data_IF_789253547138
#
_entry.id   IF_789253547138
#
_cell.length_a   1.000
_cell.length_b   1.000
_cell.length_c   1.000
_cell.angle_alpha   90.00
_cell.angle_beta   90.00
_cell.angle_gamma   90.00
#
_symmetry.space_group_name_H-M   'P 1'
#
loop_
_entity.id
_entity.type
_entity.pdbx_description
1 polymer ?
#
# COMPACT_ATOMS: atom_id res chain seq x y z
N UNK A 1 -58.93 10.85 12.84
CA UNK A 1 -58.36 10.82 14.50
C UNK A 1 -57.40 10.04 13.95
N UNK A 2 -55.96 10.81 14.61
CA UNK A 2 -54.64 10.44 14.09
C UNK A 2 -53.97 9.29 15.07
N UNK A 3 -53.48 8.06 14.65
CA UNK A 3 -52.56 7.32 15.70
C UNK A 3 -50.97 7.32 14.99
N UNK A 4 -49.87 7.67 14.83
CA UNK A 4 -48.64 7.95 14.59
C UNK A 4 -48.39 6.83 15.13
N UNK A 5 -47.10 6.23 14.26
CA UNK A 5 -45.91 5.15 14.30
C UNK A 5 -45.05 5.18 13.40
N UNK A 6 -44.53 6.72 12.92
CA UNK A 6 -43.24 6.62 12.54
C UNK A 6 -42.45 5.70 13.65
N UNK A 7 -41.94 4.34 12.95
CA UNK A 7 -40.99 3.68 13.78
C UNK A 7 -39.70 3.54 12.86
N UNK A 8 -38.94 4.73 13.37
CA UNK A 8 -37.33 4.41 13.19
C UNK A 8 -36.54 3.66 12.81
N UNK A 9 -36.08 3.37 12.00
CA UNK A 9 -34.96 2.51 11.92
C UNK A 9 -34.18 1.85 13.07
N UNK A 10 -33.89 1.48 14.03
CA UNK A 10 -33.66 1.89 15.33
C UNK A 10 -32.15 1.43 15.09
N UNK A 11 -30.72 2.27 14.71
CA UNK A 11 -29.60 2.22 14.90
C UNK A 11 -28.94 1.64 15.84
N UNK A 12 -28.52 0.03 15.40
CA UNK A 12 -27.77 -0.95 16.70
C UNK A 12 -27.10 -0.09 17.58
N UNK A 13 -26.97 -0.44 18.50
CA UNK A 13 -26.14 0.10 19.70
C UNK A 13 -25.16 -0.24 19.51
N UNK A 14 -23.67 0.30 19.29
CA UNK A 14 -22.13 0.12 19.85
C UNK A 14 -22.29 -1.14 20.95
N UNK A 15 -22.05 -2.13 20.83
CA UNK A 15 -21.37 -3.06 21.96
C UNK A 15 -20.47 -2.87 22.14
N UNK A 16 -20.53 -3.38 23.58
CA UNK A 16 -19.20 -3.30 24.54
C UNK A 16 -17.72 -3.48 24.34
N UNK A 17 -17.14 -2.61 23.75
CA UNK A 17 -15.55 -2.24 24.51
C UNK A 17 -14.72 -3.43 24.38
N UNK A 18 -14.63 -5.04 23.87
CA UNK A 18 -14.10 -6.22 23.91
C UNK A 18 -13.15 -6.02 22.24
N UNK A 19 -13.09 -5.09 21.81
CA UNK A 19 -12.37 -5.17 20.50
C UNK A 19 -11.11 -3.58 20.49
N UNK A 20 -11.40 -2.74 22.01
CA UNK A 20 -10.40 -1.72 21.88
C UNK A 20 -9.17 -2.11 22.26
N UNK A 21 -9.05 -3.06 23.13
CA UNK A 21 -7.54 -3.70 23.44
C UNK A 21 -6.69 -4.36 21.94
N UNK A 22 -7.70 -4.96 21.46
CA UNK A 22 -6.95 -5.12 20.18
C UNK A 22 -6.83 -4.32 19.07
N UNK A 23 -7.69 -3.05 18.86
CA UNK A 23 -7.19 -1.79 17.99
C UNK A 23 -6.13 -1.35 18.59
N UNK A 24 -5.68 -1.15 20.11
CA UNK A 24 -4.42 -0.55 20.57
C UNK A 24 -3.21 -1.65 20.22
N UNK A 25 -3.49 -2.76 20.42
CA UNK A 25 -1.88 -3.47 20.51
C UNK A 25 -2.08 -3.69 18.97
N UNK A 26 -2.96 -4.07 18.06
CA UNK A 26 -2.57 -4.33 16.87
C UNK A 26 -1.88 -3.42 15.96
N UNK A 27 -2.65 -1.61 16.11
CA UNK A 27 -2.09 -0.48 16.14
C UNK A 27 -0.74 -0.03 16.39
N UNK A 28 -0.61 -0.50 17.58
CA UNK A 28 0.97 -0.45 18.07
C UNK A 28 2.16 -1.52 17.70
N UNK A 29 1.74 -2.56 17.31
CA UNK A 29 2.35 -3.12 16.83
C UNK A 29 3.04 -2.68 14.98
N UNK A 30 1.75 -2.17 14.28
CA UNK A 30 1.99 -1.39 12.76
C UNK A 30 2.90 -0.43 12.84
N UNK A 31 2.60 0.85 13.50
CA UNK A 31 3.16 1.38 14.07
C UNK A 31 4.54 1.51 14.30
N UNK A 32 5.06 0.53 15.33
CA UNK A 32 6.40 0.29 15.47
C UNK A 32 7.40 -0.35 14.48
N UNK A 33 6.31 -1.47 13.66
CA UNK A 33 6.99 -2.30 12.60
C UNK A 33 7.43 -1.59 11.25
N UNK A 34 6.42 -0.08 11.50
CA UNK A 34 6.89 0.89 10.09
C UNK A 34 7.50 2.30 10.33
N UNK A 35 7.05 3.02 11.72
CA UNK A 35 7.81 4.20 11.79
C UNK A 35 9.21 4.14 13.08
N UNK A 36 9.61 2.97 13.80
CA UNK A 36 10.11 2.87 14.87
C UNK A 36 11.47 1.91 14.11
N UNK A 37 12.79 3.34 14.10
CA UNK A 37 13.69 2.74 13.37
C UNK A 37 14.48 1.89 14.86
N UNK A 38 14.96 0.64 14.68
CA UNK A 38 15.63 -0.36 15.01
C UNK A 38 17.50 -0.27 14.71
N UNK A 39 18.19 0.32 15.63
CA UNK A 39 19.44 -0.22 15.34
C UNK A 39 20.04 -1.69 15.61
N UNK A 40 19.93 -2.84 14.56
CA UNK A 40 20.67 -3.66 14.87
C UNK A 40 21.51 -3.93 13.91
N UNK A 41 23.08 -4.40 14.27
CA UNK A 41 23.60 -4.46 13.89
C UNK A 41 25.03 -3.34 13.41
N UNK A 42 24.76 -1.93 13.79
CA UNK A 42 25.40 -0.84 13.36
C UNK A 42 24.29 0.11 12.16
N UNK A 43 23.29 -0.91 11.62
CA UNK A 43 22.61 0.27 10.83
C UNK A 43 21.12 0.18 10.84
N UNK A 44 20.61 1.40 11.10
CA UNK A 44 19.33 2.41 11.84
C UNK A 44 18.62 2.45 11.00
N UNK A 45 17.57 1.28 10.80
CA UNK A 45 16.50 0.99 9.97
C UNK A 45 15.31 0.64 10.24
N UNK A 46 14.09 0.95 9.46
CA UNK A 46 12.58 0.59 10.19
C UNK A 46 12.31 -0.82 10.81
N UNK A 47 12.10 -1.52 11.47
CA UNK A 47 11.99 -3.28 11.76
C UNK A 47 11.38 -4.10 10.34
N UNK A 48 10.81 -3.50 9.38
CA UNK A 48 10.36 -4.35 8.38
C UNK A 48 11.65 -4.42 7.48
N UNK A 49 12.23 -3.27 7.48
CA UNK A 49 13.74 -3.53 6.64
C UNK A 49 14.33 -4.49 7.20
N UNK A 50 14.48 -4.62 8.46
CA UNK A 50 15.55 -5.42 9.28
C UNK A 50 14.13 -7.23 9.14
N UNK A 51 13.40 -7.60 8.84
CA UNK A 51 13.01 -8.23 8.58
C UNK A 51 13.17 -9.00 6.75
N UNK A 52 12.85 -8.36 6.16
CA UNK A 52 13.34 -8.08 5.06
C UNK A 52 14.70 -8.84 4.77
N UNK A 53 15.61 -8.12 5.32
CA UNK A 53 16.94 -8.15 4.94
C UNK A 53 17.40 -9.38 5.97
N UNK A 54 16.79 -9.85 6.87
CA UNK A 54 16.77 -11.30 7.68
C UNK A 54 16.38 -12.19 6.40
N UNK A 55 14.50 -12.19 6.09
CA UNK A 55 14.86 -13.14 4.82
C UNK A 55 15.95 -13.44 4.03
N UNK A 56 16.53 -12.11 3.17
CA UNK A 56 17.32 -12.09 2.35
C UNK A 56 18.82 -12.57 2.43
N UNK A 57 19.05 -12.92 4.27
CA UNK A 57 20.12 -13.22 4.32
C UNK A 57 19.82 -14.73 4.45
N UNK A 58 19.15 -14.91 4.92
CA UNK A 58 18.83 -16.70 5.44
C UNK A 58 18.50 -17.43 4.26
N UNK A 59 17.86 -16.77 3.14
CA UNK A 59 17.47 -17.82 2.03
C UNK A 59 17.95 -16.71 0.94
N UNK A 60 18.91 -16.74 1.11
CA UNK A 60 20.05 -15.37 -0.31
C UNK A 60 20.06 -16.67 -2.08
N UNK A 61 20.29 -17.64 -1.43
CA UNK A 61 19.99 -18.33 -2.95
C UNK A 61 18.74 -18.39 -3.39
N UNK A 62 17.71 -18.15 -2.53
CA UNK A 62 15.63 -18.67 -2.90
C UNK A 62 15.02 -17.21 -3.76
N UNK A 63 15.64 -16.37 -2.84
CA UNK A 63 15.15 -14.91 -3.14
C UNK A 63 14.98 -14.51 -4.28
N UNK A 64 16.02 -14.37 -4.98
CA UNK A 64 16.36 -14.45 -6.61
C UNK A 64 15.36 -15.05 -7.22
N UNK A 65 14.92 -16.03 -7.24
CA UNK A 65 14.25 -16.60 -7.78
C UNK A 65 12.36 -16.46 -7.74
N UNK A 66 12.28 -16.61 -6.32
CA UNK A 66 11.03 -15.29 -5.55
C UNK A 66 10.81 -14.56 -6.23
N UNK A 67 11.72 -13.47 -5.98
CA UNK A 67 11.60 -12.42 -6.69
C UNK A 67 11.20 -12.36 -8.80
N UNK A 68 12.03 -13.22 -9.54
CA UNK A 68 11.31 -13.61 -10.74
C UNK A 68 10.13 -14.05 -10.94
N UNK A 69 9.30 -14.86 -9.80
CA UNK A 69 8.15 -15.50 -9.96
C UNK A 69 7.30 -14.29 -9.81
N UNK A 70 7.81 -13.44 -8.81
CA UNK A 70 6.57 -11.89 -8.63
C UNK A 70 6.53 -10.93 -9.90
N UNK A 71 7.72 -10.74 -10.30
CA UNK A 71 8.06 -10.47 -11.88
C UNK A 71 7.31 -10.99 -12.94
N UNK A 72 7.44 -12.37 -12.92
CA UNK A 72 6.65 -13.26 -14.19
C UNK A 72 5.18 -12.87 -13.57
N UNK A 73 4.67 -13.23 -12.70
CA UNK A 73 2.74 -13.11 -12.11
C UNK A 73 2.33 -11.89 -12.56
N UNK A 74 3.13 -10.52 -12.41
CA UNK A 74 3.39 -9.19 -12.64
C UNK A 74 3.02 -8.80 -14.23
N UNK A 75 3.86 -9.68 -14.80
CA UNK A 75 3.96 -9.35 -16.10
C UNK A 75 2.82 -10.08 -17.10
N UNK A 76 2.94 -11.46 -16.80
CA UNK A 76 1.28 -12.37 -17.16
C UNK A 76 0.45 -11.95 -16.70
N UNK A 77 -0.20 -11.08 -15.43
CA UNK A 77 -1.42 -11.02 -15.08
C UNK A 77 -2.22 -10.08 -16.33
N UNK A 78 -1.85 -9.13 -16.63
CA UNK A 78 -2.35 -8.22 -17.99
C UNK A 78 -3.17 -8.97 -19.37
N UNK A 79 -2.08 -10.20 -20.07
CA UNK A 79 -2.43 -10.75 -20.55
C UNK A 79 -3.52 -11.94 -19.98
N UNK A 80 -3.65 -12.30 -18.98
CA UNK A 80 -4.68 -13.67 -18.42
C UNK A 80 -5.42 -12.63 -18.24
N UNK A 81 -5.95 -11.51 -18.19
CA UNK A 81 -6.72 -10.71 -17.81
C UNK A 81 -7.50 -10.30 -19.14
N UNK A 82 -6.72 -10.52 -20.14
CA UNK A 82 -7.33 -9.59 -21.63
C UNK A 82 -7.29 -8.16 -21.20
N UNK A 83 -6.71 -7.66 -20.46
CA UNK A 83 -6.88 -6.16 -20.16
C UNK A 83 -5.38 -5.14 -20.78
N UNK A 84 -4.45 -6.09 -21.71
CA UNK A 84 -3.68 -5.81 -21.70
C UNK A 84 -3.38 -4.80 -23.08
N UNK A 85 -4.52 -4.41 -23.74
CA UNK A 85 -4.76 -3.39 -25.10
C UNK A 85 -5.69 -2.61 -24.57
N UNK A 86 -6.32 -2.39 -23.59
CA UNK A 86 -7.09 -1.52 -23.25
C UNK A 86 -7.33 0.20 -23.66
N UNK A 87 -5.92 0.76 -23.55
CA UNK A 87 -5.56 2.03 -23.85
C UNK A 87 -3.98 1.97 -24.60
N UNK A 88 -3.54 3.25 -24.75
CA UNK A 88 -2.20 3.41 -25.53
C UNK A 88 -1.11 2.83 -24.08
N UNK A 89 -1.97 3.39 -23.37
CA UNK A 89 -0.10 3.55 -22.23
C UNK A 89 -0.56 2.06 -21.71
N UNK A 90 -1.54 1.24 -21.44
CA UNK A 90 -1.67 0.44 -20.65
C UNK A 90 -1.10 -1.30 -21.89
N UNK A 91 -1.03 -0.19 -22.52
CA UNK A 91 -0.69 -1.36 -24.15
C UNK A 91 0.70 -1.30 -23.84
N UNK A 92 1.58 -0.10 -24.16
CA UNK A 92 3.22 0.40 -23.61
C UNK A 92 3.74 -0.60 -22.39
N UNK A 93 2.86 0.33 -21.22
CA UNK A 93 3.53 -0.76 -20.09
C UNK A 93 3.26 -2.04 -19.88
N UNK A 94 1.80 -2.91 -20.31
CA UNK A 94 2.59 -4.37 -21.11
C UNK A 94 3.33 -4.50 -21.46
N UNK A 95 4.14 -4.27 -22.90
CA UNK A 95 4.70 -4.19 -23.29
C UNK A 95 6.46 -4.32 -22.32
N UNK A 96 6.05 -2.69 -21.27
CA UNK A 96 7.19 -2.55 -20.98
C UNK A 96 7.45 -3.92 -19.68
N UNK A 97 6.34 -3.85 -19.87
CA UNK A 97 6.22 -5.54 -17.88
C UNK A 97 7.25 -6.56 -18.75
N UNK A 98 6.76 -6.85 -19.78
CA UNK A 98 7.50 -8.05 -20.62
C UNK A 98 9.35 -8.34 -20.79
N UNK A 99 9.41 -6.61 -21.15
CA UNK A 99 10.75 -6.55 -21.69
C UNK A 99 11.46 -6.62 -19.99
N UNK A 100 10.78 -6.25 -18.74
CA UNK A 100 11.26 -6.17 -17.66
C UNK A 100 11.96 -7.65 -17.20
N UNK A 101 10.17 -8.51 -17.23
CA UNK A 101 9.84 -10.10 -17.04
C UNK A 101 11.87 -10.55 -18.68
N UNK A 102 11.94 -10.18 -19.40
CA UNK A 102 13.06 -10.97 -20.28
C UNK A 102 14.53 -10.51 -19.94
N UNK A 103 14.40 -9.23 -18.98
CA UNK A 103 15.64 -8.59 -18.19
C UNK A 103 16.07 -9.70 -17.24
N UNK A 104 14.86 -9.73 -16.26
CA UNK A 104 15.09 -10.35 -15.17
C UNK A 104 15.54 -11.77 -15.31
N UNK A 105 15.23 -12.64 -15.57
CA UNK A 105 15.49 -13.36 -16.85
C UNK A 105 16.98 -13.65 -17.48
N UNK A 106 16.97 -13.52 -17.83
CA UNK A 106 18.55 -12.69 -18.81
C UNK A 106 19.78 -12.64 -17.22
N UNK A 107 19.16 -11.78 -16.16
CA UNK A 107 20.10 -11.34 -15.16
C UNK A 107 20.21 -12.42 -14.33
N UNK A 108 18.75 -13.39 -14.20
CA UNK A 108 18.94 -14.48 -13.14
C UNK A 108 19.53 -15.82 -13.95
N UNK A 109 19.92 -16.16 -14.96
CA UNK A 109 20.35 -17.20 -15.48
C UNK A 109 21.12 -17.02 -16.12
N UNK A 110 22.15 -16.15 -16.29
CA UNK A 110 23.67 -15.05 -16.44
C UNK A 110 23.28 -14.97 -18.31
N UNK A 111 22.41 -14.97 -18.53
CA UNK A 111 22.33 -15.26 -20.36
C UNK A 111 21.93 -13.74 -20.93
N UNK A 112 22.64 -13.55 -21.37
CA UNK A 112 22.42 -11.74 -22.05
C UNK A 112 23.53 -11.17 -22.83
N UNK A 113 23.46 -9.80 -22.97
CA UNK A 113 24.64 -8.74 -23.15
C UNK A 113 25.47 -8.58 -22.19
N UNK A 114 26.79 -8.41 -22.76
CA UNK A 114 28.30 -8.13 -21.68
C UNK A 114 27.41 -6.66 -20.83
N UNK A 115 27.34 -5.55 -21.42
CA UNK A 115 26.84 -4.24 -20.99
C UNK A 115 25.70 -4.45 -19.90
N UNK A 116 24.54 -5.12 -19.75
CA UNK A 116 23.84 -5.75 -18.67
C UNK A 116 24.56 -6.13 -17.48
N UNK A 117 24.89 -7.07 -17.41
CA UNK A 117 26.22 -7.85 -16.30
C UNK A 117 27.23 -6.97 -15.79
N UNK A 118 27.44 -5.75 -16.03
CA UNK A 118 27.91 -4.87 -15.81
C UNK A 118 27.68 -4.70 -14.17
N UNK A 119 28.69 -4.73 -13.26
CA UNK A 119 28.72 -4.58 -12.19
C UNK A 119 27.62 -3.45 -11.37
N UNK A 120 27.36 -2.51 -11.72
CA UNK A 120 27.01 -0.81 -11.70
C UNK A 120 25.33 -0.97 -12.06
N UNK A 121 25.55 -1.83 -12.56
CA UNK A 121 23.85 -2.06 -13.41
C UNK A 121 22.93 -3.62 -13.23
N UNK A 122 22.85 -4.00 -14.07
CA UNK A 122 21.68 -5.03 -13.75
C UNK A 122 21.67 -6.06 -12.80
N UNK A 123 23.11 -6.42 -12.02
CA UNK A 123 22.97 -6.96 -10.94
C UNK A 123 22.49 -6.23 -9.75
N UNK A 124 22.93 -5.01 -10.03
CA UNK A 124 23.06 -3.70 -8.80
C UNK A 124 21.16 -3.59 -8.56
N UNK A 125 20.91 -3.45 -9.93
CA UNK A 125 19.03 -2.67 -10.06
C UNK A 125 18.45 -4.12 -8.95
N UNK A 126 18.92 -5.28 -10.02
CA UNK A 126 18.41 -6.82 -9.04
C UNK A 126 18.64 -7.22 -7.60
N UNK A 127 19.38 -6.95 -7.56
CA UNK A 127 19.75 -6.84 -6.14
C UNK A 127 19.47 -6.09 -4.86
N UNK A 128 19.77 -4.92 -4.95
CA UNK A 128 19.44 -3.66 -4.40
C UNK A 128 17.81 -3.52 -4.50
N UNK A 129 17.42 -3.10 -5.75
CA UNK A 129 15.95 -2.70 -6.23
C UNK A 129 14.85 -3.61 -5.99
N UNK A 130 15.21 -4.62 -7.39
CA UNK A 130 14.22 -5.74 -7.45
C UNK A 130 13.90 -6.84 -6.23
N UNK A 131 14.50 -7.22 -5.77
CA UNK A 131 14.56 -8.36 -4.65
C UNK A 131 14.19 -7.61 -3.16
N UNK A 132 14.52 -6.35 -2.64
CA UNK A 132 14.35 -5.82 -1.92
C UNK A 132 12.51 -5.01 -1.93
N UNK A 133 12.08 -4.43 -2.80
CA UNK A 133 11.16 -4.52 -2.98
C UNK A 133 10.03 -5.37 -3.16
N UNK A 134 10.44 -6.22 -3.96
CA UNK A 134 9.48 -7.82 -4.41
C UNK A 134 9.74 -8.03 -2.92
N UNK A 135 10.75 -8.42 -1.91
CA UNK A 135 9.91 -8.80 -0.42
C UNK A 135 9.27 -7.83 0.31
N UNK A 136 9.95 -6.25 0.40
CA UNK A 136 8.88 -4.89 0.99
C UNK A 136 7.44 -5.03 0.79
N UNK A 137 6.88 -5.23 -0.85
CA UNK A 137 5.90 -4.92 -0.84
C UNK A 137 4.73 -5.96 -0.46
N UNK A 138 5.07 -7.08 -0.56
CA UNK A 138 3.85 -8.06 -0.04
C UNK A 138 3.97 -8.02 1.56
N UNK A 139 4.83 -8.10 2.45
CA UNK A 139 5.36 -8.03 3.54
C UNK A 139 4.81 -6.73 4.36
N UNK A 140 4.99 -5.66 3.70
CA UNK A 140 4.42 -4.03 4.43
C UNK A 140 2.49 -4.57 3.72
N UNK A 141 2.62 -4.63 2.64
CA UNK A 141 0.84 -4.71 2.81
C UNK A 141 0.60 -5.98 3.74
N UNK A 142 0.76 -6.60 4.27
CA UNK A 142 0.42 -7.68 5.45
C UNK A 142 -0.02 -6.34 6.46
N UNK A 143 1.12 -5.64 7.36
CA UNK A 143 1.10 -4.88 8.20
C UNK A 143 0.15 -3.50 7.98
N UNK A 144 0.16 -3.14 6.67
CA UNK A 144 -0.18 -2.36 6.40
C UNK A 144 -2.01 -2.15 6.25
N UNK A 145 -2.19 -3.39 6.34
CA UNK A 145 -3.92 -4.19 5.86
C UNK A 145 -4.09 -4.26 7.98
N UNK A 146 -3.28 -4.64 8.57
CA UNK A 146 -3.44 -4.43 10.44
C UNK A 146 -3.65 -2.71 10.23
N UNK A 147 -2.69 -1.98 9.89
CA UNK A 147 -2.38 -0.32 10.18
C UNK A 147 -4.48 0.16 10.01
N UNK A 148 -4.24 0.02 8.35
CA UNK A 148 -6.03 0.46 8.06
C UNK A 148 -6.86 -0.57 8.86
N UNK A 149 -6.88 -2.26 8.30
CA UNK A 149 -7.89 -2.44 8.98
C UNK A 149 -8.22 -2.32 10.53
N UNK A 150 -7.04 -2.44 11.58
CA UNK A 150 -7.59 -1.80 12.52
C UNK A 150 -7.86 -0.85 13.15
N UNK A 151 -8.04 0.60 12.18
CA UNK A 151 -8.52 1.87 12.38
C UNK A 151 -8.02 2.87 13.23
N UNK A 152 -6.73 2.56 13.12
CA UNK A 152 -5.51 3.30 13.44
C UNK A 152 -5.24 4.98 12.24
N UNK A 153 -5.67 4.33 11.25
CA UNK A 153 -5.48 5.63 10.20
C UNK A 153 -6.41 6.63 10.33
N UNK A 154 -8.13 6.45 10.35
CA UNK A 154 -9.43 6.46 11.32
C UNK A 154 -9.10 7.39 12.80
N UNK A 155 -8.27 7.10 13.85
CA UNK A 155 -7.81 7.51 14.69
C UNK A 155 -6.95 8.82 15.02
N UNK A 156 -6.22 8.64 13.87
CA UNK A 156 -5.06 9.58 13.19
C UNK A 156 -5.41 10.56 12.79
N UNK A 157 -6.33 10.41 11.52
CA UNK A 157 -7.08 11.01 11.34
C UNK A 157 -8.33 12.16 11.89
N UNK A 158 -9.19 11.75 12.71
CA UNK A 158 -9.69 12.08 13.90
C UNK A 158 -8.54 13.07 14.79
N UNK A 159 -7.82 12.37 15.48
CA UNK A 159 -6.66 13.54 16.11
C UNK A 159 -6.38 14.71 15.43
N UNK A 160 -6.13 14.37 13.96
CA UNK A 160 -5.46 15.57 12.87
C UNK A 160 -6.20 16.70 12.83
N UNK A 161 -7.79 16.16 12.92
CA UNK A 161 -9.07 17.06 12.68
C UNK A 161 -8.87 18.83 13.72
N UNK A 162 -8.05 18.70 14.89
CA UNK A 162 -8.41 19.63 15.89
C UNK A 162 -7.02 20.57 14.96
N UNK A 163 -6.05 20.19 14.26
CA UNK A 163 -5.06 20.73 13.85
C UNK A 163 -5.45 21.65 12.51
N UNK A 164 -6.19 20.44 11.61
CA UNK A 164 -6.37 20.93 10.42
C UNK A 164 -6.88 22.25 10.16
N UNK A 165 -8.64 21.98 11.18
CA UNK A 165 -9.33 22.86 10.96
C UNK A 165 -8.68 24.03 11.43
N UNK A 166 -7.85 24.73 12.30
CA UNK A 166 -7.18 26.02 12.20
C UNK A 166 -6.21 26.55 11.02
N UNK A 167 -5.38 25.96 10.75
CA UNK A 167 -4.26 25.72 9.82
C UNK A 167 -4.87 25.86 8.51
N UNK A 168 -5.61 24.83 7.84
CA UNK A 168 -5.88 24.67 6.80
C UNK A 168 -7.85 25.38 6.40
N UNK A 169 -8.36 25.11 7.55
CA UNK A 169 -9.76 25.22 7.35
C UNK A 169 -10.67 24.59 6.60
N UNK A 170 -9.81 23.11 6.81
CA UNK A 170 -11.25 22.26 6.03
C UNK A 170 -11.89 21.57 6.98
N UNK A 171 -12.83 20.34 6.69
CA UNK A 171 -13.67 20.22 7.29
C UNK A 171 -12.91 18.53 7.79
N UNK A 172 -13.30 18.68 8.99
CA UNK A 172 -12.41 17.25 9.46
C UNK A 172 -12.60 15.98 8.60
N UNK A 173 -13.08 15.56 8.13
CA UNK A 173 -13.49 14.35 7.04
C UNK A 173 -12.23 14.59 6.07
N UNK A 174 -11.59 14.86 5.56
CA UNK A 174 -10.90 15.69 4.75
C UNK A 174 -9.58 15.37 5.03
N UNK A 175 -9.43 15.51 6.60
CA UNK A 175 -7.95 14.98 7.12
C UNK A 175 -8.24 13.29 6.99
N UNK A 176 -9.03 12.34 7.35
CA UNK A 176 -9.29 11.25 7.50
C UNK A 176 -8.62 10.87 6.02
N UNK A 177 -9.69 11.06 5.02
CA UNK A 177 -9.25 11.15 3.60
C UNK A 177 -7.71 11.38 2.89
N UNK A 178 -7.21 12.50 3.84
CA UNK A 178 -5.58 13.18 3.12
C UNK A 178 -4.69 11.49 3.68
N UNK A 179 -5.05 11.33 4.88
CA UNK A 179 -3.84 10.14 5.63
C UNK A 179 -4.39 8.73 4.92
N UNK A 180 -5.60 8.58 4.24
CA UNK A 180 -5.77 7.42 3.50
C UNK A 180 -5.35 7.27 1.93
N UNK A 181 -5.32 8.45 1.79
CA UNK A 181 -4.51 8.90 0.27
C UNK A 181 -3.05 8.86 0.28
N UNK A 182 -1.96 9.11 1.70
CA UNK A 182 -0.93 9.26 1.64
C UNK A 182 -0.50 7.91 1.74
N UNK A 183 -1.00 7.25 2.65
CA UNK A 183 -0.66 5.63 2.32
C UNK A 183 -1.07 4.61 2.00
N UNK A 184 -2.26 4.64 1.46
CA UNK A 184 -2.84 3.75 0.41
C UNK A 184 -2.72 4.52 -1.08
N UNK A 185 -3.16 5.49 -1.63
CA UNK A 185 -2.82 6.05 -2.45
C UNK A 185 -3.93 6.67 -3.33
N UNK A 186 -3.40 8.13 -3.41
CA UNK A 186 -4.07 9.04 -4.07
C UNK A 186 -4.91 8.72 -4.93
N UNK A 187 -5.19 7.99 -5.86
CA UNK A 187 -5.79 6.84 -6.52
C UNK A 187 -7.50 7.05 -5.68
N UNK A 188 -7.68 6.67 -4.64
CA UNK A 188 -8.76 5.97 -3.90
C UNK A 188 -9.27 7.64 -3.27
N UNK A 189 -8.77 8.42 -2.84
CA UNK A 189 -8.98 10.16 -2.67
C UNK A 189 -10.00 10.30 -3.35
N UNK A 190 -9.22 10.56 -4.72
CA UNK A 190 -9.97 11.12 -6.37
C UNK A 190 -11.65 10.24 -6.26
N UNK A 191 -11.57 8.41 -5.83
CA UNK A 191 -12.71 8.10 -6.01
C UNK A 191 -13.87 8.72 -5.11
N UNK A 192 -13.46 9.00 -4.00
CA UNK A 192 -13.88 9.48 -3.04
C UNK A 192 -15.13 11.11 -3.41
N UNK A 193 -13.45 11.74 -4.15
CA UNK A 193 -14.13 12.78 -4.53
C UNK A 193 -15.01 12.74 -5.61
N UNK A 194 -14.94 12.19 -6.43
CA UNK A 194 -15.66 11.91 -7.89
C UNK A 194 -17.23 11.41 -7.43
N UNK A 195 -17.64 11.07 -6.26
CA UNK A 195 -18.92 10.62 -5.89
C UNK A 195 -19.66 11.82 -5.33
N UNK A 196 -18.35 12.94 -4.98
CA UNK A 196 -19.25 14.13 -4.20
C UNK A 196 -20.16 14.84 -5.23
N UNK A 197 -21.58 15.21 -4.66
CA UNK A 197 -22.60 16.00 -5.84
C UNK A 197 -21.73 17.61 -6.24
N UNK A 198 -22.00 17.71 -7.66
CA UNK A 198 -21.40 19.20 -7.95
C UNK A 198 -21.99 20.28 -7.06
N UNK A 199 -21.33 21.18 -6.85
CA UNK A 199 -21.37 22.32 -5.66
C UNK A 199 -22.91 23.05 -6.47
N UNK A 200 -23.98 22.57 -7.23
CA UNK A 200 -24.98 23.26 -7.62
C UNK A 200 -26.19 22.85 -6.55
N UNK A 201 -25.71 21.57 -5.93
CA UNK A 201 -26.83 21.09 -5.09
C UNK A 201 -27.16 22.18 -3.58
N UNK A 202 -25.35 22.29 -3.23
CA UNK A 202 -25.68 23.48 -1.94
C UNK A 202 -26.15 24.36 -2.30
N UNK A 203 -26.36 25.21 -3.61
CA UNK A 203 -26.78 26.50 -3.36
C UNK A 203 -28.65 26.01 -3.47
N UNK A 204 -29.59 25.09 -3.48
CA UNK A 204 -30.51 25.11 -3.55
C UNK A 204 -30.95 24.44 -2.30
N UNK A 205 -30.78 24.80 -0.98
CA UNK A 205 -30.93 24.77 0.09
C UNK A 205 -30.48 26.35 0.58
#
# INVERSE_FOLDING_TARGET
MKADTNMAPSVPTPTPASGAWKFFVFSAIGIFVFFVPVSIGGTSSILLDHIVTWIRTQFSALVPYYALIVIALGAVYPFYKKTWNKDTVTTVFSLLKVLGLITAVMLVFRIGPSWLFQPNMGPFLYDKLVISVGLLVPIGSVFLALLVGYGLLEFVGVWMQPIMRPIWKTPGRSAIDAVASFVGSYSIGLLITSELPPLNFLAKI
#
